data_IF_716175821952
#
_entry.id   IF_716175821952
#
_cell.length_a   1.000
_cell.length_b   1.000
_cell.length_c   1.000
_cell.angle_alpha   90.00
_cell.angle_beta   90.00
_cell.angle_gamma   90.00
#
_symmetry.space_group_name_H-M   'P 1'
#
loop_
_entity.id
_entity.type
_entity.pdbx_description
1 polymer ?
#
# COMPACT_ATOMS: atom_id res chain seq x y z
N UNK A 1 18.68 -2.98 1.21
CA UNK A 1 17.28 -2.12 1.62
C UNK A 1 16.61 -3.18 2.14
N UNK A 2 16.02 -2.57 3.09
CA UNK A 2 15.07 -3.04 4.23
C UNK A 2 13.65 -3.01 4.54
N UNK A 3 12.51 -3.11 4.76
CA UNK A 3 11.06 -2.63 4.35
C UNK A 3 10.96 -2.69 6.06
N UNK A 4 10.94 -2.14 7.31
CA UNK A 4 10.32 -1.78 8.46
C UNK A 4 9.25 -1.49 8.14
N UNK A 5 7.96 -1.95 8.85
CA UNK A 5 6.54 -1.54 8.96
C UNK A 5 6.01 -1.04 9.88
N UNK A 6 7.16 -0.69 10.75
CA UNK A 6 6.22 0.79 11.92
C UNK A 6 7.72 0.78 12.94
N UNK A 7 7.28 1.62 13.18
CA UNK A 7 8.41 2.50 13.89
C UNK A 7 9.20 1.17 15.41
N UNK A 8 8.38 0.56 15.70
CA UNK A 8 9.61 -0.32 16.84
C UNK A 8 10.07 -1.11 16.34
N UNK A 9 9.80 -1.98 14.70
CA UNK A 9 10.83 -2.28 14.08
C UNK A 9 11.92 -1.83 13.96
N UNK A 10 11.64 -0.53 13.47
CA UNK A 10 12.55 0.48 13.20
C UNK A 10 14.16 0.81 14.37
N UNK A 11 13.18 0.97 15.38
CA UNK A 11 13.76 1.24 17.19
C UNK A 11 14.78 0.02 17.42
N UNK A 12 14.37 -0.97 16.72
CA UNK A 12 15.25 -2.37 17.07
C UNK A 12 16.68 -2.73 16.40
N UNK A 13 16.34 -1.91 15.25
CA UNK A 13 17.36 -1.86 14.67
C UNK A 13 18.99 -0.80 15.11
N UNK A 14 20.09 -1.56 14.01
CA UNK A 14 21.21 -0.98 14.59
C UNK A 14 21.18 0.33 14.26
N UNK A 15 21.66 1.64 14.79
CA UNK A 15 21.83 3.59 14.00
C UNK A 15 22.21 3.48 12.70
N UNK A 16 23.27 2.59 12.54
CA UNK A 16 23.81 2.10 10.94
C UNK A 16 22.74 1.79 10.01
N UNK A 17 22.03 0.51 10.45
CA UNK A 17 21.17 0.14 8.91
C UNK A 17 19.69 1.19 9.61
N UNK A 18 19.36 1.58 10.47
CA UNK A 18 18.19 2.63 10.46
C UNK A 18 18.27 3.85 9.34
N UNK A 19 19.45 4.33 9.18
CA UNK A 19 19.75 5.47 8.18
C UNK A 19 19.76 4.89 6.78
N UNK A 20 19.92 3.95 6.49
CA UNK A 20 19.18 2.96 4.92
C UNK A 20 18.04 2.50 5.35
N UNK A 21 16.89 2.40 6.42
CA UNK A 21 15.59 1.47 6.00
C UNK A 21 14.36 2.93 5.82
N UNK A 22 14.36 2.23 4.56
CA UNK A 22 12.71 3.12 4.29
C UNK A 22 11.44 2.40 5.03
N UNK A 23 11.27 3.27 6.07
CA UNK A 23 9.40 2.73 6.42
C UNK A 23 8.40 3.19 5.75
N UNK A 24 7.90 2.64 5.48
CA UNK A 24 6.27 2.80 4.04
C UNK A 24 5.16 2.86 4.98
N UNK A 25 4.59 4.07 4.95
CA UNK A 25 3.01 3.98 5.86
C UNK A 25 2.27 3.01 5.37
N UNK A 26 2.11 2.32 4.31
CA UNK A 26 1.48 1.26 3.67
C UNK A 26 2.35 0.21 4.07
N UNK A 27 1.56 -1.06 3.84
CA UNK A 27 2.48 -2.57 3.96
C UNK A 27 3.81 -2.73 2.84
N UNK A 28 3.44 -2.15 2.03
CA UNK A 28 4.43 -2.30 0.29
C UNK A 28 4.11 -1.24 -0.58
N UNK A 29 4.87 -0.74 -1.68
CA UNK A 29 4.58 -0.10 -2.50
C UNK A 29 3.49 -0.16 -3.29
N UNK A 30 2.46 -1.90 -3.64
CA UNK A 30 1.42 -1.85 -3.55
C UNK A 30 0.59 -0.74 -3.07
N UNK A 31 0.66 -1.03 -2.07
CA UNK A 31 -0.52 -0.60 -1.39
C UNK A 31 -1.10 0.86 -1.63
N UNK A 32 -0.19 1.28 -2.08
CA UNK A 32 -0.12 3.01 -2.41
C UNK A 32 -1.19 3.15 -3.73
N UNK A 33 -1.32 2.17 -4.44
CA UNK A 33 -2.01 2.53 -5.29
C UNK A 33 -3.55 1.81 -5.53
N UNK A 34 -3.71 2.09 -4.01
CA UNK A 34 -5.28 0.96 -3.57
C UNK A 34 -5.91 2.08 -3.08
N UNK A 35 -6.36 2.99 -3.88
CA UNK A 35 -7.36 4.42 -3.50
C UNK A 35 -8.25 4.40 -4.35
N UNK A 36 -9.61 3.91 -3.82
CA UNK A 36 -10.53 3.29 -4.51
C UNK A 36 -11.14 4.88 -5.32
N UNK A 37 -10.80 5.86 -4.70
CA UNK A 37 -11.26 6.94 -5.44
C UNK A 37 -10.42 7.46 -6.87
N UNK A 38 -8.82 7.14 -6.47
CA UNK A 38 -8.54 7.25 -8.06
C UNK A 38 -8.81 6.23 -9.10
N UNK A 39 -8.51 4.49 -8.09
CA UNK A 39 -8.93 3.60 -8.64
C UNK A 39 -9.91 3.81 -9.71
N UNK A 40 -10.99 4.26 -9.03
CA UNK A 40 -12.42 4.67 -9.99
C UNK A 40 -12.29 5.68 -11.40
N UNK A 41 -11.24 6.35 -10.85
CA UNK A 41 -11.15 8.05 -12.01
C UNK A 41 -10.36 7.22 -13.06
N UNK A 42 -9.30 6.36 -12.60
CA UNK A 42 -8.75 6.19 -13.95
C UNK A 42 -8.98 5.03 -14.68
N UNK A 43 -10.22 4.53 -14.08
CA UNK A 43 -11.15 2.87 -14.69
C UNK A 43 -11.08 1.59 -14.67
N UNK A 44 -9.98 1.45 -12.98
CA UNK A 44 -9.43 0.41 -12.93
C UNK A 44 -10.92 -0.46 -12.40
N UNK A 45 -11.57 0.18 -11.36
CA UNK A 45 -12.81 0.09 -11.06
C UNK A 45 -13.98 0.87 -11.25
N UNK A 46 -14.73 0.27 -11.48
CA UNK A 46 -16.30 0.91 -12.11
C UNK A 46 -16.58 2.47 -10.70
N UNK A 47 -17.11 2.38 -9.87
CA UNK A 47 -16.94 3.24 -8.85
C UNK A 47 -15.91 2.59 -7.33
N UNK A 48 -16.67 3.61 -6.57
CA UNK A 48 -15.65 3.27 -4.98
C UNK A 48 -16.63 1.79 -4.63
N UNK A 49 -17.89 2.09 -4.41
CA UNK A 49 -18.75 1.08 -4.26
C UNK A 49 -18.02 -0.56 -4.56
N UNK A 50 -18.08 -0.27 -6.14
CA UNK A 50 -17.32 -1.80 -6.70
C UNK A 50 -16.11 -2.24 -6.23
N UNK A 51 -15.36 -1.37 -6.15
CA UNK A 51 -13.82 -1.72 -5.57
C UNK A 51 -14.27 -2.56 -3.54
N UNK A 52 -15.35 -1.72 -2.98
CA UNK A 52 -15.28 -2.47 -1.65
C UNK A 52 -16.27 -3.75 -1.82
N UNK A 53 -16.92 -3.75 -2.90
CA UNK A 53 -17.69 -5.32 -2.87
C UNK A 53 -16.83 -5.56 -3.41
N UNK A 54 -15.82 -5.96 -4.76
CA UNK A 54 -15.04 -6.86 -5.43
C UNK A 54 -13.85 -7.21 -4.06
N UNK A 55 -13.47 -6.26 -3.29
CA UNK A 55 -12.48 -6.57 -1.48
C UNK A 55 -13.15 -7.36 -0.64
N UNK A 56 -14.31 -7.32 -0.75
CA UNK A 56 -15.63 -7.99 0.19
C UNK A 56 -15.49 -9.52 0.19
N UNK A 57 -15.77 -9.56 -1.28
CA UNK A 57 -16.31 -10.89 -1.85
C UNK A 57 -14.69 -11.86 -1.76
N UNK A 58 -13.31 -10.90 -2.20
CA UNK A 58 -12.43 -12.02 -2.39
C UNK A 58 -11.54 -12.23 -0.82
N UNK A 59 -11.97 -10.95 0.32
CA UNK A 59 -12.03 -11.36 1.91
C UNK A 59 -12.55 -12.45 2.20
N UNK A 60 -14.00 -12.31 1.53
CA UNK A 60 -14.92 -13.95 2.09
C UNK A 60 -14.21 -15.24 1.73
N UNK A 61 -13.96 -14.86 0.53
CA UNK A 61 -13.08 -15.79 -0.37
C UNK A 61 -12.06 -16.67 -0.10
N UNK A 62 -10.90 -16.12 0.40
CA UNK A 62 -9.99 -16.41 1.02
C UNK A 62 -9.17 -15.49 1.99
N UNK A 63 -8.60 -13.82 1.81
CA UNK A 63 -8.13 -13.29 2.32
C UNK A 63 -8.50 -12.98 3.79
N UNK A 64 -9.23 -13.14 4.42
CA UNK A 64 -9.97 -13.47 5.48
C UNK A 64 -8.56 -14.92 6.36
N UNK A 65 -8.53 -15.56 5.58
CA UNK A 65 -7.43 -16.59 6.15
C UNK A 65 -6.13 -16.97 5.84
N UNK A 66 -6.11 -15.48 4.88
CA UNK A 66 -4.04 -15.51 5.35
C UNK A 66 -3.46 -14.69 6.54
N UNK A 67 -1.96 -14.82 6.59
CA UNK A 67 -1.82 -14.38 7.81
C UNK A 67 -2.03 -12.87 7.75
N UNK A 68 -1.67 -11.98 6.95
CA UNK A 68 -2.24 -10.78 6.54
C UNK A 68 -3.63 -10.25 7.20
N UNK A 69 -4.74 -11.08 6.84
CA UNK A 69 -5.80 -11.15 6.99
C UNK A 69 -6.40 -11.17 8.15
N UNK A 70 -5.81 -12.03 9.13
CA UNK A 70 -5.82 -12.63 10.34
C UNK A 70 -5.09 -11.41 10.98
N UNK A 71 -4.20 -10.68 10.76
CA UNK A 71 -3.29 -9.56 11.31
C UNK A 71 -4.30 -8.40 11.58
N UNK A 72 -5.02 -8.22 9.94
CA UNK A 72 -6.21 -7.17 10.20
C UNK A 72 -7.13 -7.10 10.95
N UNK A 73 -7.22 -8.54 11.11
CA UNK A 73 -9.06 -8.96 11.72
C UNK A 73 -8.57 -8.29 13.67
N UNK A 74 -7.40 -8.55 13.99
CA UNK A 74 -7.07 -8.34 15.27
C UNK A 74 -7.00 -7.15 15.36
N UNK A 75 -6.54 -6.51 14.57
CA UNK A 75 -6.18 -4.77 14.87
C UNK A 75 -8.03 -3.91 14.72
N UNK A 76 -8.38 -4.34 14.14
CA UNK A 76 -9.79 -3.65 14.26
C UNK A 76 -10.53 -4.59 15.03
N UNK A 77 -10.47 -5.90 15.41
CA UNK A 77 -11.37 -6.14 16.34
C UNK A 77 -12.67 -6.92 15.77
N UNK A 78 -12.58 -7.34 14.74
CA UNK A 78 -13.67 -8.35 14.00
C UNK A 78 -12.96 -8.43 12.80
N UNK A 79 -14.20 -9.34 12.03
CA UNK A 79 -13.65 -9.88 10.53
C UNK A 79 -14.54 -8.64 9.74
N UNK A 80 -13.93 -8.32 8.18
CA UNK A 80 -14.55 -7.23 7.83
C UNK A 80 -16.10 -8.11 7.34
N UNK A 81 -17.46 -7.33 7.16
CA UNK A 81 -19.00 -7.60 7.25
C UNK A 81 -19.50 -7.17 5.87
N UNK A 82 -19.45 -6.25 5.93
CA UNK A 82 -19.83 -5.55 4.76
C UNK A 82 -19.30 -4.33 4.32
N UNK A 83 -19.52 -4.10 3.30
CA UNK A 83 -18.97 -3.19 2.10
C UNK A 83 -19.04 -2.01 3.45
N UNK A 84 -19.49 -1.39 4.24
CA UNK A 84 -19.68 0.02 4.71
C UNK A 84 -18.12 -0.19 5.80
N UNK A 85 -18.53 -1.64 6.57
CA UNK A 85 -16.98 -1.72 7.12
C UNK A 85 -15.73 -1.49 6.21
N UNK A 86 -15.94 -2.23 4.95
CA UNK A 86 -14.50 -1.97 4.02
C UNK A 86 -14.18 -0.68 3.98
N UNK A 87 -15.47 0.47 3.64
CA UNK A 87 -14.95 1.68 4.18
C UNK A 87 -14.58 2.49 4.92
N UNK A 88 -15.08 2.03 5.92
CA UNK A 88 -14.56 2.28 7.30
C UNK A 88 -12.79 2.13 7.56
N UNK A 89 -12.39 1.12 7.60
CA UNK A 89 -11.05 0.49 7.90
C UNK A 89 -10.05 0.26 6.33
N UNK A 90 -10.48 1.48 5.39
CA UNK A 90 -9.95 1.37 4.60
C UNK A 90 -8.29 1.86 4.11
N UNK A 91 -7.83 2.39 5.42
CA UNK A 91 -6.69 3.15 5.95
C UNK A 91 -5.67 1.78 6.81
N UNK A 92 -6.56 0.88 7.54
CA UNK A 92 -5.93 -0.20 8.12
C UNK A 92 -5.93 -1.10 7.26
N UNK A 93 -6.94 -1.67 6.06
CA UNK A 93 -6.26 -2.32 5.17
C UNK A 93 -5.03 -2.31 4.30
N UNK A 94 -4.46 -0.95 3.95
CA UNK A 94 -3.94 -0.29 3.02
C UNK A 94 -2.26 -0.58 4.24
N UNK A 95 -2.67 -0.64 5.78
CA UNK A 95 -1.58 -0.94 6.33
C UNK A 95 -1.09 -2.32 6.80
N UNK A 96 -2.43 -3.40 6.89
CA UNK A 96 -1.86 -4.56 7.22
C UNK A 96 -2.30 -5.81 5.48
N UNK A 97 -3.24 -5.89 4.92
CA UNK A 97 -3.11 -6.71 3.99
C UNK A 97 -1.54 -6.34 2.78
N UNK A 98 -1.83 -7.34 2.64
CA UNK A 98 -0.11 -7.79 1.76
C UNK A 98 -0.82 -7.37 0.00
N UNK A 99 0.06 -6.42 -0.13
CA UNK A 99 -0.13 -5.68 -1.34
C UNK A 99 -0.52 -6.30 -2.49
N UNK A 100 0.58 -7.66 -2.90
CA UNK A 100 0.59 -8.19 -3.53
C UNK A 100 -0.39 -8.62 -4.03
N UNK A 101 -1.17 -9.62 -2.74
CA UNK A 101 -2.42 -9.93 -3.23
C UNK A 101 -3.61 -8.98 -3.58
N UNK A 102 -3.68 -8.00 -3.04
CA UNK A 102 -4.38 -6.49 -3.63
C UNK A 102 -4.55 -6.52 -4.90
N UNK A 103 -2.80 -6.01 -5.22
CA UNK A 103 -2.68 -5.76 -6.31
C UNK A 103 -2.79 -6.41 -8.03
N UNK A 104 -2.68 -7.92 -7.62
CA UNK A 104 -2.93 -8.98 -8.14
C UNK A 104 -4.25 -8.72 -8.64
N UNK A 105 -5.15 -8.46 -7.53
CA UNK A 105 -7.23 -8.93 -8.02
C UNK A 105 -7.38 -7.56 -9.12
N UNK A 106 -7.00 -6.13 -8.46
CA UNK A 106 -7.06 -5.32 -9.19
C UNK A 106 -6.59 -5.04 -10.27
N UNK A 107 -5.07 -4.92 -10.70
CA UNK A 107 -4.17 -4.57 -11.46
C UNK A 107 -3.98 -5.82 -12.05
N UNK A 108 -4.40 -7.45 -11.86
CA UNK A 108 -3.61 -8.11 -12.21
C UNK A 108 -3.94 -8.48 -14.01
N UNK A 109 -5.10 -7.79 -14.77
CA UNK A 109 -5.67 -7.62 -16.04
C UNK A 109 -4.59 -6.69 -17.22
N UNK A 110 -4.30 -5.90 -16.12
CA UNK A 110 -3.30 -4.81 -16.88
C UNK A 110 -1.93 -5.23 -16.93
N UNK A 111 -1.85 -5.98 -16.71
CA UNK A 111 -0.18 -6.62 -17.27
C UNK A 111 0.62 -5.77 -17.98
N UNK A 112 0.05 -6.10 -19.06
CA UNK A 112 0.54 -5.43 -20.94
C UNK A 112 0.43 -3.99 -20.64
N UNK A 113 -0.55 -3.02 -19.72
CA UNK A 113 -0.16 -1.91 -19.99
C UNK A 113 -0.22 -1.42 -18.37
N UNK A 114 0.99 -2.19 -18.16
CA UNK A 114 1.13 -1.51 -16.54
C UNK A 114 1.59 -0.37 -15.66
N UNK A 115 2.28 0.15 -16.93
CA UNK A 115 3.21 1.20 -16.34
C UNK A 115 2.09 2.31 -16.95
N UNK A 116 1.59 2.27 -18.07
CA UNK A 116 0.67 3.31 -18.37
C UNK A 116 -0.26 3.60 -17.44
N UNK A 117 -1.32 2.43 -16.63
CA UNK A 117 -2.60 2.33 -15.92
C UNK A 117 -1.33 3.03 -14.29
N UNK A 118 -0.25 2.69 -13.95
CA UNK A 118 0.30 3.12 -13.10
C UNK A 118 0.56 4.61 -13.29
N UNK A 119 1.11 5.15 -14.33
CA UNK A 119 1.39 6.59 -14.60
C UNK A 119 -0.14 7.39 -14.41
N UNK A 120 -1.18 7.02 -15.19
CA UNK A 120 -2.62 7.21 -14.54
C UNK A 120 -3.12 7.77 -13.30
N UNK A 121 -2.78 6.45 -12.60
CA UNK A 121 -2.68 6.40 -11.16
C UNK A 121 -1.99 7.97 -10.62
N UNK A 122 -0.85 7.67 -11.17
CA UNK A 122 0.24 8.83 -10.10
C UNK A 122 -0.39 10.40 -10.70
N UNK A 123 -0.70 10.58 -11.76
CA UNK A 123 -1.31 11.71 -12.13
C UNK A 123 -2.56 12.22 -11.43
N UNK A 124 -3.64 11.03 -11.38
CA UNK A 124 -5.11 11.26 -10.49
C UNK A 124 -4.58 11.48 -8.91
N UNK A 125 -3.91 11.30 -8.10
CA UNK A 125 -3.83 11.01 -6.55
C UNK A 125 -3.32 12.39 -6.72
N UNK A 126 -3.46 12.31 -5.06
CA UNK A 126 -3.58 13.19 -4.80
C UNK A 126 -1.96 13.98 -4.23
N UNK A 127 -1.31 15.17 -4.65
CA UNK A 127 -0.12 15.23 -4.55
C UNK A 127 1.04 14.57 -3.06
N UNK A 128 0.55 14.71 -2.11
CA UNK A 128 0.80 13.68 -1.28
C UNK A 128 0.97 12.02 -1.07
N UNK A 129 0.48 11.83 -2.02
CA UNK A 129 0.11 10.23 -1.44
C UNK A 129 1.58 9.60 -1.77
N UNK A 130 2.16 9.87 -2.15
CA UNK A 130 3.33 9.64 -2.34
C UNK A 130 4.98 10.53 -1.78
N UNK A 131 4.71 11.07 -0.92
CA UNK A 131 5.47 11.90 -0.27
C UNK A 131 6.31 11.27 0.50
N UNK A 132 6.31 9.84 1.54
CA UNK A 132 7.02 9.29 2.44
C UNK A 132 7.91 8.72 1.55
N UNK A 133 7.76 8.18 0.91
CA UNK A 133 8.30 7.70 -0.41
C UNK A 133 9.38 8.60 -1.19
N UNK A 134 9.16 9.62 -1.94
CA UNK A 134 9.79 10.97 -2.46
C UNK A 134 10.81 11.08 -1.31
N UNK A 135 10.11 11.80 -0.16
CA UNK A 135 11.51 12.04 0.99
C UNK A 135 12.23 11.27 0.94
N UNK A 136 11.79 9.87 1.12
CA UNK A 136 12.91 8.73 1.84
C UNK A 136 13.75 8.48 0.13
N UNK A 137 13.39 8.71 -0.65
CA UNK A 137 14.60 8.66 -1.47
C UNK A 137 15.68 9.93 -1.78
N UNK A 138 14.92 10.99 -1.78
CA UNK A 138 15.61 12.48 -1.75
C UNK A 138 16.95 12.41 -0.57
N UNK A 139 16.39 11.87 0.43
CA UNK A 139 17.37 11.57 1.15
C UNK A 139 18.49 10.70 0.92
N UNK A 140 18.13 9.66 0.44
CA UNK A 140 19.11 8.32 -0.16
C UNK A 140 20.02 9.27 -1.18
N UNK A 141 19.43 9.95 -2.33
CA UNK A 141 20.03 10.63 -2.92
C UNK A 141 20.79 11.60 -2.97
N UNK A 142 20.52 11.92 -1.35
CA UNK A 142 21.69 13.07 -0.90
C UNK A 142 22.80 12.70 -0.15
N UNK A 143 22.64 11.61 0.12
CA UNK A 143 23.75 10.62 1.36
C UNK A 143 24.93 10.44 -0.07
N UNK A 144 24.19 9.74 -1.21
CA UNK A 144 25.01 9.25 -1.97
C UNK A 144 26.20 10.37 -2.50
N UNK A 145 25.58 11.29 -2.93
CA UNK A 145 25.73 12.59 -3.35
C UNK A 145 27.18 13.09 -2.34
N UNK A 146 26.74 13.15 -0.83
CA UNK A 146 27.85 13.33 0.15
C UNK A 146 29.35 12.42 0.06
N UNK A 147 28.44 11.10 -0.32
CA UNK A 147 29.74 10.35 -0.18
C UNK A 147 30.77 10.54 -1.49
N UNK A 148 30.23 10.83 -2.77
CA UNK A 148 31.20 11.07 -3.66
C UNK A 148 31.87 12.41 -4.10
N UNK A 149 31.09 13.34 -3.20
CA UNK A 149 32.06 14.86 -2.47
C UNK A 149 32.97 14.72 -1.75
N UNK A 150 33.69 13.24 -1.31
CA UNK A 150 34.74 13.12 -0.65
C UNK A 150 35.99 12.52 -0.97
#
# INVERSE_FOLDING_TARGET
YYEARNREDMDRLPRVTRENVLILKYYSFENYFLDPKVMAKIGVVKSEEDFYEILLEKWKEYLYRLKSGQHLTEMIGHSLSDTEDVRQHMEEIRVCLRGHNLYDIFYGRYRKNEIEILKAYIEEAPRDTFKDILDAIDRFVYFENRRKQK
#
